data_IF_266660333601
#
_entry.id   IF_266660333601
#
_cell.length_a   1.000
_cell.length_b   1.000
_cell.length_c   1.000
_cell.angle_alpha   90.00
_cell.angle_beta   90.00
_cell.angle_gamma   90.00
#
_symmetry.space_group_name_H-M   'P 1'
#
loop_
_entity.id
_entity.type
_entity.pdbx_description
1 polymer ?
#
# COMPACT_ATOMS: atom_id res chain seq x y z
N UNK A 1 -43.22 -14.49 8.49
CA UNK A 1 -43.50 -13.15 7.48
C UNK A 1 -42.51 -11.84 8.08
N UNK A 2 -41.40 -11.79 7.61
CA UNK A 2 -40.62 -10.62 8.23
C UNK A 2 -41.08 -9.50 8.11
N UNK A 3 -41.54 -8.46 9.04
CA UNK A 3 -42.20 -7.20 8.97
C UNK A 3 -41.61 -5.78 8.41
N UNK A 4 -41.91 -5.13 8.19
CA UNK A 4 -41.02 -3.95 7.68
C UNK A 4 -40.59 -2.84 8.47
N UNK A 5 -40.76 -3.22 9.93
CA UNK A 5 -40.05 -2.84 11.06
C UNK A 5 -38.22 -3.25 10.91
N UNK A 6 -38.47 -5.20 10.88
CA UNK A 6 -37.02 -5.87 10.88
C UNK A 6 -36.62 -5.56 9.99
N UNK A 7 -36.63 -5.07 8.46
CA UNK A 7 -36.32 -4.73 7.20
C UNK A 7 -35.50 -3.89 7.73
N UNK A 8 -36.17 -2.65 8.33
CA UNK A 8 -35.10 -1.09 8.21
C UNK A 8 -34.42 -1.28 9.33
N UNK A 9 -34.62 -1.97 10.32
CA UNK A 9 -33.33 -2.39 11.52
C UNK A 9 -32.38 -3.42 11.06
N UNK A 10 -32.91 -3.84 10.05
CA UNK A 10 -31.74 -4.72 9.15
C UNK A 10 -30.87 -4.03 8.22
N UNK A 11 -31.21 -2.99 7.43
CA UNK A 11 -30.81 -2.58 6.68
C UNK A 11 -29.53 -1.07 7.57
N UNK A 12 -30.23 -0.23 8.44
CA UNK A 12 -29.79 0.28 9.63
C UNK A 12 -28.21 -0.62 10.20
N UNK A 13 -28.58 -2.11 10.18
CA UNK A 13 -27.27 -2.94 11.29
C UNK A 13 -26.48 -3.14 10.06
N UNK A 14 -26.65 -3.18 8.82
CA UNK A 14 -25.52 -3.78 7.86
C UNK A 14 -25.00 -2.29 7.67
N UNK A 15 -25.32 -1.32 7.75
CA UNK A 15 -24.35 0.07 7.40
C UNK A 15 -23.69 0.43 8.32
N UNK A 16 -24.00 0.28 9.64
CA UNK A 16 -23.18 0.60 10.87
C UNK A 16 -21.88 -0.75 11.16
N UNK A 17 -21.89 -2.09 9.99
CA UNK A 17 -21.23 -3.05 10.50
C UNK A 17 -20.20 -2.41 9.19
N UNK A 18 -20.20 -1.31 8.26
CA UNK A 18 -19.38 -0.89 7.20
C UNK A 18 -18.18 0.15 8.09
N UNK A 19 -18.15 0.48 9.17
CA UNK A 19 -17.64 1.27 9.53
C UNK A 19 -16.01 0.77 9.91
N UNK A 20 -15.47 0.18 9.28
CA UNK A 20 -13.62 -0.26 9.72
C UNK A 20 -13.05 -0.74 8.72
N UNK A 21 -13.56 -1.18 7.48
CA UNK A 21 -12.43 -2.02 6.42
C UNK A 21 -11.51 -1.12 6.18
N UNK A 22 -11.22 0.61 6.34
CA UNK A 22 -10.06 1.35 5.91
C UNK A 22 -9.52 1.31 7.15
N UNK A 23 -9.52 0.94 8.35
CA UNK A 23 -8.46 0.63 9.78
C UNK A 23 -6.99 0.48 9.48
N UNK A 24 -6.24 1.03 8.40
CA UNK A 24 -5.16 0.89 8.02
C UNK A 24 -4.14 1.07 9.51
N UNK A 25 -4.81 0.79 10.97
CA UNK A 25 -3.87 0.45 11.96
C UNK A 25 -3.08 -1.31 11.35
N UNK A 26 -3.23 -1.58 10.58
CA UNK A 26 -1.98 -2.35 9.72
C UNK A 26 -0.49 -2.47 10.95
N UNK A 27 -0.09 -2.70 11.72
CA UNK A 27 0.89 -2.25 12.32
C UNK A 27 2.40 -2.62 11.70
N UNK A 28 2.29 -1.96 10.37
CA UNK A 28 3.05 -1.58 9.96
C UNK A 28 4.50 -0.83 11.17
N UNK A 29 5.26 -1.32 11.26
CA UNK A 29 5.78 -0.16 12.89
C UNK A 29 6.57 0.65 11.81
N UNK A 30 6.89 1.65 11.99
CA UNK A 30 7.36 2.63 11.47
C UNK A 30 8.75 2.26 10.90
N UNK A 31 9.39 1.55 11.48
CA UNK A 31 10.46 0.97 11.66
C UNK A 31 10.66 0.16 10.03
N UNK A 32 10.04 -1.05 10.50
CA UNK A 32 9.82 -1.64 9.20
C UNK A 32 9.55 -0.77 7.70
N UNK A 33 8.54 0.37 7.93
CA UNK A 33 8.49 0.97 6.60
C UNK A 33 9.31 1.35 5.99
N UNK A 34 10.10 2.16 7.18
CA UNK A 34 11.55 3.27 6.53
C UNK A 34 12.56 1.38 6.41
N UNK A 35 12.79 0.57 6.75
CA UNK A 35 14.16 -0.41 5.90
C UNK A 35 13.27 -0.78 4.62
N UNK A 36 11.62 -0.49 4.15
CA UNK A 36 11.67 -1.03 3.23
C UNK A 36 11.81 -0.32 2.31
N UNK A 37 11.37 0.93 2.41
CA UNK A 37 11.50 2.29 1.58
C UNK A 37 13.19 2.49 1.27
N UNK A 38 14.28 2.05 2.15
CA UNK A 38 15.42 2.19 2.35
C UNK A 38 15.94 1.30 1.02
N UNK A 39 15.19 0.01 1.69
CA UNK A 39 15.69 -0.89 0.29
C UNK A 39 15.85 -0.98 -0.69
N UNK A 40 14.15 -0.52 -1.17
CA UNK A 40 14.03 0.22 -2.75
C UNK A 40 14.74 1.30 -3.22
N UNK A 41 14.90 2.17 -2.45
CA UNK A 41 15.84 3.22 -2.79
C UNK A 41 17.33 2.90 -3.18
N UNK A 42 17.47 1.95 -2.27
CA UNK A 42 19.13 1.13 -2.82
C UNK A 42 19.09 0.53 -3.67
N UNK A 43 18.17 -0.36 -4.41
CA UNK A 43 18.21 -0.95 -5.21
C UNK A 43 17.71 0.10 -7.05
N UNK A 44 17.04 1.17 -6.65
CA UNK A 44 16.73 1.80 -7.59
C UNK A 44 17.63 2.31 -8.39
N UNK A 45 18.73 2.95 -8.03
CA UNK A 45 19.96 3.30 -8.76
C UNK A 45 20.62 2.26 -9.70
N UNK A 46 20.75 0.57 -8.72
CA UNK A 46 21.19 -0.20 -9.97
C UNK A 46 20.44 -0.61 -11.10
N UNK A 47 19.30 -0.69 -10.89
CA UNK A 47 17.87 -0.62 -12.31
C UNK A 47 17.80 1.20 -12.58
N UNK A 48 18.61 2.31 -12.74
CA UNK A 48 18.24 3.24 -13.35
C UNK A 48 19.92 2.98 -14.02
N UNK A 49 21.06 2.28 -13.55
CA UNK A 49 22.03 1.74 -14.62
C UNK A 49 22.19 0.93 -15.68
N UNK A 50 20.62 0.08 -15.60
CA UNK A 50 20.35 -1.00 -16.01
C UNK A 50 21.81 -2.11 -15.80
N UNK A 51 21.86 -2.23 -14.83
CA UNK A 51 23.21 -3.09 -14.12
C UNK A 51 22.63 -4.50 -14.03
N UNK A 52 20.74 -4.10 -13.62
CA UNK A 52 20.14 -5.31 -13.26
C UNK A 52 19.47 -6.26 -13.98
N UNK A 53 20.43 -7.55 -13.94
CA UNK A 53 19.80 -8.59 -14.60
C UNK A 53 18.41 -9.10 -14.92
N UNK A 54 17.90 -9.04 -16.27
CA UNK A 54 16.18 -9.12 -15.97
C UNK A 54 15.82 -10.95 -16.29
N UNK A 55 15.08 -11.13 -15.29
CA UNK A 55 14.18 -12.70 -15.79
C UNK A 55 14.38 -13.46 -17.26
N UNK A 56 14.08 -12.47 -18.21
CA UNK A 56 14.00 -13.03 -19.65
C UNK A 56 15.18 -13.05 -20.19
N UNK A 57 16.32 -12.82 -19.47
CA UNK A 57 17.44 -12.98 -20.02
C UNK A 57 18.09 -10.71 -20.36
N UNK A 58 19.29 -10.85 -20.64
CA UNK A 58 19.78 -9.57 -20.67
C UNK A 58 19.87 -8.60 -19.55
N UNK A 59 20.38 -7.36 -19.43
CA UNK A 59 20.20 -6.53 -18.64
C UNK A 59 18.47 -5.49 -18.45
N UNK A 60 18.07 -4.98 -17.57
CA UNK A 60 17.13 -4.10 -17.18
C UNK A 60 16.85 -2.83 -18.07
N UNK A 61 16.41 -2.31 -18.91
CA UNK A 61 16.77 -0.89 -19.81
C UNK A 61 17.00 0.27 -18.58
N UNK A 62 17.94 1.11 -19.04
CA UNK A 62 18.04 2.44 -18.64
C UNK A 62 16.99 2.88 -18.33
N UNK A 63 16.25 3.63 -16.95
CA UNK A 63 15.59 4.55 -16.77
C UNK A 63 16.35 5.96 -17.42
N UNK A 64 16.07 6.94 -17.88
CA UNK A 64 16.44 8.43 -17.29
C UNK A 64 15.82 8.95 -16.74
N UNK A 65 15.54 8.92 -15.80
CA UNK A 65 15.13 9.07 -14.44
C UNK A 65 14.21 8.18 -13.82
N UNK A 66 14.30 7.82 -12.20
CA UNK A 66 13.79 6.93 -11.57
C UNK A 66 13.55 7.91 -9.93
N UNK A 67 12.44 8.33 -9.97
CA UNK A 67 11.97 9.60 -8.68
C UNK A 67 12.12 8.30 -6.85
N UNK A 68 12.91 9.12 -5.99
CA UNK A 68 13.38 8.22 -5.07
C UNK A 68 11.97 8.14 -4.53
N UNK A 69 11.45 7.24 -3.54
CA UNK A 69 10.36 7.38 -3.29
C UNK A 69 10.42 7.53 -1.48
N UNK A 70 9.54 8.43 -1.63
CA UNK A 70 8.70 9.00 -0.11
C UNK A 70 7.83 8.20 0.76
N UNK A 71 8.32 8.33 2.02
CA UNK A 71 7.33 8.14 3.04
C UNK A 71 6.09 8.48 3.01
N UNK A 72 5.16 7.91 2.96
CA UNK A 72 3.94 7.73 2.96
C UNK A 72 3.58 8.51 4.47
N UNK A 73 3.26 9.26 5.01
CA UNK A 73 3.39 10.41 6.20
C UNK A 73 1.99 9.68 6.47
N UNK A 74 1.89 8.95 7.58
CA UNK A 74 0.67 9.01 8.47
C UNK A 74 0.35 10.62 8.37
N UNK A 75 -0.75 11.39 8.09
CA UNK A 75 -1.56 12.34 8.54
C UNK A 75 -2.15 11.48 10.15
N UNK A 76 -1.44 11.97 10.54
CA UNK A 76 -1.87 11.90 12.17
C UNK A 76 -3.29 12.92 12.28
N UNK A 77 -4.34 12.26 12.01
CA UNK A 77 -5.63 13.07 12.33
C UNK A 77 -5.32 13.40 14.20
#
# INVERSE_FOLDING_TARGET
>A
MITFPALVFLVFLSASAYGDICNLNNEMIDEVGKTFLRMHNKFRPWLLGGNASGKLGGFVQKAAKMMKMGTVLRKKV
#
